data_IF_990951085127
#
_entry.id   IF_990951085127
#
_cell.length_a   1.000
_cell.length_b   1.000
_cell.length_c   1.000
_cell.angle_alpha   90.00
_cell.angle_beta   90.00
_cell.angle_gamma   90.00
#
_symmetry.space_group_name_H-M   'P 1'
#
loop_
_entity.id
_entity.type
_entity.pdbx_description
1 polymer ?
#
# COMPACT_ATOMS: atom_id res chain seq x y z
N UNK A 1 -6.63 29.73 -0.19
CA UNK A 1 -6.98 31.13 0.66
C UNK A 1 -8.90 31.44 0.21
N UNK A 2 -9.61 31.24 0.53
CA UNK A 2 -10.67 32.10 0.42
C UNK A 2 -10.61 33.54 -0.01
N UNK A 3 -10.93 33.83 -1.11
CA UNK A 3 -10.94 35.33 -1.09
C UNK A 3 -12.32 35.48 -1.20
N UNK A 4 -12.93 36.60 -0.74
CA UNK A 4 -14.17 37.33 -0.48
C UNK A 4 -14.91 38.02 -1.66
N UNK A 5 -13.93 38.58 -2.12
CA UNK A 5 -14.47 39.41 -3.56
C UNK A 5 -14.73 38.57 -4.87
N UNK A 6 -14.32 37.35 -5.39
CA UNK A 6 -14.69 36.80 -6.24
C UNK A 6 -15.17 35.34 -5.74
N UNK A 7 -15.55 35.04 -4.73
CA UNK A 7 -15.59 33.96 -4.22
C UNK A 7 -14.98 32.59 -3.96
N UNK A 8 -13.66 32.43 -4.68
CA UNK A 8 -12.94 31.69 -4.99
C UNK A 8 -11.89 31.05 -4.37
N UNK A 9 -11.54 30.22 -4.08
CA UNK A 9 -10.02 29.14 -3.75
C UNK A 9 -9.22 29.63 -4.30
N UNK A 10 -8.06 30.27 -4.06
CA UNK A 10 -6.66 30.85 -4.45
C UNK A 10 -5.52 30.06 -3.93
N UNK A 11 -4.26 29.87 -4.37
CA UNK A 11 -3.11 29.13 -3.22
C UNK A 11 -2.60 30.36 -2.68
N UNK A 12 -2.04 29.33 -1.61
CA UNK A 12 -1.56 30.18 -0.50
C UNK A 12 -0.21 30.07 -0.46
N UNK A 13 0.63 30.71 -0.77
CA UNK A 13 2.31 30.92 -0.77
C UNK A 13 2.72 30.74 0.45
N UNK A 14 2.39 30.59 1.30
CA UNK A 14 2.32 30.45 2.97
C UNK A 14 1.88 29.11 3.52
N UNK A 15 1.48 28.43 2.37
CA UNK A 15 0.67 27.50 2.66
C UNK A 15 1.97 26.06 3.38
N UNK A 16 1.22 25.28 4.32
CA UNK A 16 2.45 24.09 4.33
C UNK A 16 1.71 22.79 4.53
N UNK A 17 1.72 21.63 4.18
CA UNK A 17 0.99 20.75 4.24
C UNK A 17 1.53 19.93 5.73
N UNK A 18 0.70 19.40 6.29
CA UNK A 18 0.64 18.78 7.20
C UNK A 18 0.96 17.36 7.58
N UNK A 19 2.25 17.07 7.92
CA UNK A 19 2.86 15.76 8.21
C UNK A 19 3.07 15.16 9.75
N UNK A 20 2.12 14.10 10.00
CA UNK A 20 1.66 13.76 11.48
C UNK A 20 1.49 15.24 12.10
N UNK A 21 2.67 15.33 13.17
CA UNK A 21 2.18 16.43 14.09
C UNK A 21 2.58 17.64 13.63
N UNK A 22 3.94 17.82 12.82
CA UNK A 22 4.68 18.95 11.32
C UNK A 22 4.12 19.17 10.58
N UNK A 23 4.69 21.16 10.50
CA UNK A 23 3.52 21.44 9.04
C UNK A 23 5.36 21.49 8.35
N UNK A 24 5.29 20.91 6.80
CA UNK A 24 6.16 20.83 6.00
C UNK A 24 5.66 21.98 4.72
N UNK A 25 6.94 22.30 3.85
CA UNK A 25 6.74 22.72 2.40
C UNK A 25 6.48 21.78 1.62
N UNK A 26 6.98 20.75 1.39
CA UNK A 26 7.07 19.77 0.93
C UNK A 26 7.06 18.33 1.12
N UNK A 27 5.78 17.41 1.06
CA UNK A 27 5.79 16.56 0.98
C UNK A 27 6.77 15.35 0.90
N UNK A 28 7.56 14.25 2.09
CA UNK A 28 8.87 13.73 1.83
C UNK A 28 8.42 12.54 0.40
N UNK A 29 9.48 12.03 -0.01
CA UNK A 29 9.31 11.91 -1.76
C UNK A 29 8.33 10.93 -1.97
N UNK A 30 8.04 10.07 -1.19
CA UNK A 30 7.51 9.08 -1.31
C UNK A 30 5.94 8.97 -0.63
N UNK A 31 5.73 10.19 -0.36
CA UNK A 31 4.15 10.37 0.14
C UNK A 31 3.41 10.88 -0.38
N UNK A 32 2.14 10.80 -0.34
CA UNK A 32 0.78 11.55 -1.02
C UNK A 32 0.56 12.68 -0.61
N UNK A 33 -0.29 13.91 -1.01
CA UNK A 33 -0.89 14.85 -0.78
C UNK A 33 -2.55 14.77 -0.84
N UNK A 34 -3.06 14.80 0.08
CA UNK A 34 -4.46 14.82 0.35
C UNK A 34 -5.32 16.13 -0.41
N UNK A 35 -6.26 16.46 -0.77
CA UNK A 35 -6.99 17.63 -1.28
C UNK A 35 -6.95 18.59 0.05
N UNK A 36 -6.76 18.45 1.55
CA UNK A 36 -7.14 19.15 2.75
C UNK A 36 -5.50 19.70 2.98
N UNK A 37 -4.73 19.39 2.14
CA UNK A 37 -3.20 19.45 2.23
C UNK A 37 -2.57 18.66 3.29
N UNK A 38 -2.78 17.12 3.50
CA UNK A 38 -2.38 16.22 4.40
C UNK A 38 -1.25 15.59 3.89
N UNK A 39 -0.07 15.30 4.04
CA UNK A 39 1.19 13.83 3.50
C UNK A 39 0.74 12.97 3.91
N UNK A 40 -0.12 12.18 3.36
CA UNK A 40 -0.37 10.32 3.66
C UNK A 40 0.23 9.54 3.58
N UNK A 41 0.05 8.34 3.83
CA UNK A 41 1.27 7.38 3.24
C UNK A 41 0.10 6.48 1.85
N UNK A 42 -1.29 6.76 2.16
CA UNK A 42 -2.39 5.91 0.80
C UNK A 42 -3.64 7.01 0.77
N UNK A 43 -3.93 7.00 -0.02
CA UNK A 43 -5.60 7.74 -0.36
C UNK A 43 -6.31 6.60 -0.03
N UNK A 44 -7.41 7.34 0.41
CA UNK A 44 -9.12 6.98 1.17
C UNK A 44 -9.76 5.61 -0.33
N UNK A 45 -10.28 4.98 0.30
CA UNK A 45 -10.61 4.18 -0.76
C UNK A 45 -11.44 4.85 -2.38
N UNK A 46 -12.14 5.64 -2.13
CA UNK A 46 -12.90 6.84 -2.99
C UNK A 46 -11.68 7.42 -4.21
N UNK A 47 -10.48 7.05 -3.80
CA UNK A 47 -9.30 8.54 -4.32
C UNK A 47 -8.01 7.22 -4.77
N UNK A 48 -7.69 7.92 -5.69
CA UNK A 48 -6.26 6.67 -6.85
C UNK A 48 -5.48 7.74 -6.41
N UNK A 49 -3.94 7.33 -6.39
CA UNK A 49 -3.00 8.34 -6.93
C UNK A 49 -2.88 8.93 -7.93
N UNK A 50 -2.36 10.02 -8.17
CA UNK A 50 -2.42 10.28 -9.50
C UNK A 50 -1.08 11.85 -9.32
N UNK A 51 -0.35 11.53 -10.47
CA UNK A 51 1.10 12.18 -10.78
C UNK A 51 1.10 13.66 -11.17
N UNK A 52 0.63 15.00 -10.40
CA UNK A 52 0.67 16.07 -10.85
C UNK A 52 1.61 17.08 -11.03
N UNK A 53 2.09 17.19 -11.86
CA UNK A 53 3.51 18.65 -11.64
C UNK A 53 4.47 17.92 -10.80
N UNK A 54 4.68 16.99 -11.19
CA UNK A 54 6.04 15.69 -10.01
C UNK A 54 5.21 16.02 -8.21
N UNK A 55 4.42 16.01 -8.05
CA UNK A 55 3.54 16.10 -7.04
C UNK A 55 2.76 14.79 -7.37
N UNK A 56 2.56 13.87 -5.94
CA UNK A 56 2.07 12.59 -6.34
C UNK A 56 0.44 13.13 -5.20
N UNK A 57 -0.39 13.42 -6.09
CA UNK A 57 -1.72 13.95 -5.07
C UNK A 57 -3.03 12.71 -4.99
N UNK A 58 -4.14 12.54 -3.96
CA UNK A 58 -4.77 12.00 -3.47
C UNK A 58 -6.18 12.45 -4.76
N UNK A 59 -6.55 11.65 -5.69
CA UNK A 59 -7.37 12.52 -6.53
C UNK A 59 -8.65 11.31 -6.47
N UNK A 60 -10.13 11.80 -6.24
CA UNK A 60 -11.53 10.83 -6.33
C UNK A 60 -11.19 10.04 -7.99
N UNK A 61 -11.46 9.06 -7.82
CA UNK A 61 -11.61 7.94 -8.68
C UNK A 61 -12.65 8.29 -9.98
N UNK A 62 -12.73 8.60 -11.16
CA UNK A 62 -14.10 8.65 -11.78
C UNK A 62 -14.35 7.44 -12.40
N UNK A 63 -15.28 7.18 -11.77
CA UNK A 63 -15.71 5.51 -11.16
C UNK A 63 -15.37 4.77 -10.33
N UNK A 64 -15.43 3.23 -10.37
CA UNK A 64 -14.91 2.37 -9.47
C UNK A 64 -13.65 2.29 -9.49
N UNK A 65 -13.10 3.13 -8.43
CA UNK A 65 -11.65 2.50 -8.10
C UNK A 65 -11.17 1.01 -7.95
N UNK A 66 -9.76 1.08 -8.67
CA UNK A 66 -9.22 0.07 -8.67
C UNK A 66 -8.63 -0.54 -7.08
N UNK A 67 -8.62 -1.85 -7.64
CA UNK A 67 -8.92 -3.05 -5.62
C UNK A 67 -7.61 -2.61 -4.85
N UNK A 68 -7.95 -1.78 -3.94
CA UNK A 68 -6.56 -1.58 -3.22
C UNK A 68 -6.63 -2.21 -1.81
N UNK A 69 -5.66 -3.25 -1.61
CA UNK A 69 -5.93 -4.55 -0.34
C UNK A 69 -5.03 -3.88 0.73
N UNK A 70 -5.10 -4.11 1.69
CA UNK A 70 -4.48 -4.00 2.94
C UNK A 70 -3.66 -4.59 2.85
N UNK A 71 -2.15 -4.05 3.78
CA UNK A 71 -1.10 -5.50 3.26
C UNK A 71 -0.59 -5.87 4.39
N UNK A 72 0.06 -6.81 5.27
CA UNK A 72 0.25 -7.37 6.59
C UNK A 72 0.74 -6.03 7.75
N UNK A 73 -0.08 -5.83 8.89
CA UNK A 73 0.32 -5.07 9.77
C UNK A 73 -1.32 -3.96 9.92
N UNK A 74 -1.90 -4.21 8.62
CA UNK A 74 -2.88 -3.33 8.26
C UNK A 74 -4.21 -3.54 8.28
N UNK A 75 -5.27 -2.62 8.70
CA UNK A 75 -6.33 -2.85 9.11
C UNK A 75 -6.97 -4.39 9.12
N UNK A 76 -7.84 -5.14 8.96
CA UNK A 76 -7.70 -6.86 9.15
C UNK A 76 -7.06 -7.29 9.47
N UNK A 77 -5.77 -7.15 8.99
CA UNK A 77 -4.24 -7.69 9.09
C UNK A 77 -3.45 -7.09 9.87
N UNK A 78 -4.36 -6.29 10.75
CA UNK A 78 -3.48 -5.40 12.18
C UNK A 78 -3.32 -7.18 12.76
N UNK A 79 -1.78 -7.18 13.36
CA UNK A 79 -1.30 -8.29 14.55
C UNK A 79 -1.17 -9.74 13.88
N UNK A 80 -1.27 -9.53 12.45
CA UNK A 80 -1.04 -10.81 11.64
C UNK A 80 0.82 -10.74 10.94
N UNK A 81 1.35 -11.33 11.19
CA UNK A 81 2.86 -11.81 11.12
C UNK A 81 3.26 -11.80 9.49
N UNK A 82 2.47 -12.44 8.90
CA UNK A 82 2.67 -12.91 7.48
C UNK A 82 1.81 -13.06 6.42
N UNK A 83 1.87 -13.32 5.35
CA UNK A 83 1.13 -13.83 4.36
C UNK A 83 1.03 -15.54 4.69
N UNK A 84 0.03 -16.16 4.82
CA UNK A 84 -0.22 -17.08 5.31
C UNK A 84 -1.20 -17.88 4.63
N UNK A 85 -2.18 -19.57 4.92
CA UNK A 85 -2.95 -19.72 4.02
C UNK A 85 -4.48 -19.36 4.28
N UNK A 86 -4.68 -18.83 5.91
CA UNK A 86 -6.17 -18.14 6.22
C UNK A 86 -6.06 -17.01 5.65
N UNK A 87 -5.40 -15.94 5.18
CA UNK A 87 -5.21 -14.89 4.57
C UNK A 87 -4.97 -14.28 3.30
N UNK A 88 -4.04 -15.56 2.43
CA UNK A 88 -3.74 -15.19 1.48
C UNK A 88 -5.18 -14.95 0.21
N UNK A 89 -6.46 -15.41 0.40
CA UNK A 89 -7.46 -15.18 -0.26
C UNK A 89 -7.56 -13.40 -0.62
N UNK A 90 -7.67 -12.63 0.65
CA UNK A 90 -8.08 -11.17 0.68
C UNK A 90 -7.03 -10.53 -0.02
N UNK A 91 -5.93 -11.00 -0.49
CA UNK A 91 -5.14 -10.30 -1.90
C UNK A 91 -5.53 -10.70 -3.01
N UNK A 92 -6.81 -11.81 -3.22
CA UNK A 92 -7.51 -12.13 -4.95
C UNK A 92 -7.57 -10.68 -5.34
N UNK A 93 -7.48 -10.42 -6.99
CA UNK A 93 -7.54 -9.26 -7.64
C UNK A 93 -7.42 -7.99 -7.48
N UNK A 94 -6.22 -7.84 -6.00
CA UNK A 94 -5.56 -6.50 -5.84
C UNK A 94 -4.72 -5.92 -6.95
N UNK A 95 -4.53 -5.01 -7.32
CA UNK A 95 -3.79 -4.61 -8.06
C UNK A 95 -2.26 -3.13 -7.30
N UNK A 96 -3.08 -2.91 -5.73
CA UNK A 96 -2.08 -2.32 -4.64
C UNK A 96 -2.34 -2.80 -3.87
N UNK A 97 -1.02 -3.35 -2.89
CA UNK A 97 -0.99 -3.21 -1.49
C UNK A 97 -0.56 -1.87 -0.78
N UNK A 98 -1.76 -1.65 0.35
CA UNK A 98 -1.28 -0.85 1.19
C UNK A 98 -1.10 -1.16 2.19
N UNK A 99 0.45 -0.81 2.38
CA UNK A 99 1.26 -2.06 3.54
C UNK A 99 2.46 -2.58 2.80
N UNK A 100 2.56 -3.95 4.11
CA UNK A 100 3.55 -4.61 3.57
C UNK A 100 3.00 -6.00 2.83
N UNK A 101 4.05 -6.60 2.41
CA UNK A 101 3.99 -7.94 1.90
C UNK A 101 5.20 -8.74 3.00
N UNK A 102 5.10 -9.70 3.92
CA UNK A 102 5.44 -10.22 4.50
C UNK A 102 5.45 -11.79 4.15
N UNK A 103 6.54 -12.75 4.14
CA UNK A 103 6.32 -13.61 3.96
C UNK A 103 7.83 -14.58 4.61
N UNK A 104 7.42 -15.22 5.78
CA UNK A 104 7.81 -16.31 6.60
C UNK A 104 8.11 -17.95 6.43
N UNK A 105 8.80 -18.21 7.34
CA UNK A 105 9.21 -19.97 7.35
C UNK A 105 7.70 -20.15 7.74
N UNK A 106 6.76 -19.72 8.73
CA UNK A 106 5.30 -20.04 8.74
C UNK A 106 4.47 -19.83 7.95
N UNK A 107 5.21 -19.17 7.03
CA UNK A 107 3.91 -19.02 5.90
C UNK A 107 3.86 -20.58 4.95
N UNK A 108 4.96 -20.95 4.59
CA UNK A 108 5.05 -21.67 4.01
C UNK A 108 5.03 -23.21 5.12
N UNK A 109 5.51 -23.07 6.19
CA UNK A 109 5.65 -24.87 6.82
C UNK A 109 4.31 -24.70 7.88
N UNK A 110 3.75 -23.46 7.54
CA UNK A 110 2.56 -23.66 8.76
C UNK A 110 3.12 -22.74 10.40
N UNK A 111 1.86 -22.96 11.03
CA UNK A 111 1.73 -22.75 12.68
C UNK A 111 0.90 -22.90 13.24
N UNK A 112 1.27 -24.50 13.91
CA UNK A 112 0.90 -25.11 15.11
C UNK A 112 -0.14 -24.16 16.27
N UNK A 113 0.79 -22.91 16.88
CA UNK A 113 -0.50 -22.07 17.37
C UNK A 113 -1.10 -21.23 17.09
N UNK A 114 -1.41 -20.56 15.78
CA UNK A 114 -2.09 -20.56 15.30
C UNK A 114 -3.29 -21.03 14.64
N UNK A 115 -2.97 -22.38 14.80
CA UNK A 115 -3.29 -24.00 13.07
C UNK A 115 -3.48 -23.18 12.24
N UNK A 116 -2.75 -22.63 11.90
CA UNK A 116 -3.01 -21.99 10.33
C UNK A 116 -2.02 -23.54 9.19
N UNK A 117 -2.65 -23.97 8.49
CA UNK A 117 -1.94 -25.26 7.89
C UNK A 117 -0.85 -24.22 6.62
N UNK A 118 0.20 -25.28 6.28
CA UNK A 118 0.56 -24.51 5.03
C UNK A 118 0.35 -23.67 4.16
N UNK A 119 0.71 -23.08 3.44
CA UNK A 119 0.65 -22.24 2.43
C UNK A 119 0.03 -23.11 0.85
N UNK A 120 -0.93 -23.18 0.39
CA UNK A 120 -1.03 -23.93 -1.07
C UNK A 120 -0.34 -22.80 -1.97
N UNK A 121 0.94 -23.35 -2.26
CA UNK A 121 2.18 -22.63 -3.80
C UNK A 121 1.22 -22.30 -4.75
N UNK A 122 0.25 -22.91 -5.10
CA UNK A 122 -0.55 -22.47 -6.39
C UNK A 122 -1.59 -21.20 -5.95
N UNK A 123 -1.64 -20.94 -5.04
CA UNK A 123 -2.20 -19.68 -4.35
C UNK A 123 -1.20 -18.34 -4.24
N UNK A 124 -0.06 -18.19 -4.70
CA UNK A 124 0.57 -17.68 -4.51
C UNK A 124 0.80 -16.64 -6.20
N UNK A 125 0.01 -17.59 -7.22
CA UNK A 125 -0.16 -16.92 -8.25
C UNK A 125 -1.57 -15.74 -8.26
N UNK A 126 -2.18 -15.50 -7.21
CA UNK A 126 -2.82 -14.60 -7.01
C UNK A 126 -2.19 -13.01 -6.56
N UNK A 127 -0.45 -12.83 -6.33
CA UNK A 127 -0.02 -11.50 -6.33
C UNK A 127 0.61 -11.36 -7.78
N UNK A 128 0.24 -12.42 -8.83
CA UNK A 128 0.63 -11.87 -10.49
C UNK A 128 -0.33 -10.81 -10.26
N UNK A 129 -1.32 -10.35 -10.00
CA UNK A 129 -2.25 -9.26 -10.34
C UNK A 129 -1.26 -8.44 -10.12
N UNK A 130 -0.50 -8.01 -8.31
CA UNK A 130 -0.21 -7.01 -7.64
C UNK A 130 0.67 -6.04 -8.60
N UNK A 131 0.45 -4.41 -8.90
CA UNK A 131 1.72 -3.73 -9.47
C UNK A 131 2.20 -3.13 -8.92
N UNK A 132 1.98 -2.41 -7.39
CA UNK A 132 2.00 -1.70 -6.73
C UNK A 132 2.41 -2.28 -5.25
N UNK A 133 3.15 -1.81 -4.60
CA UNK A 133 3.19 -1.85 -2.95
C UNK A 133 3.83 -1.13 -2.55
N UNK A 134 2.83 -0.11 -1.62
CA UNK A 134 3.17 1.00 -0.80
C UNK A 134 4.39 0.84 0.63
N UNK A 135 4.37 -0.27 0.54
CA UNK A 135 5.40 -0.91 2.11
C UNK A 135 6.55 -1.25 1.66
N UNK A 136 6.74 -2.59 2.28
CA UNK A 136 8.33 -2.98 1.57
C UNK A 136 7.49 -4.62 1.23
N UNK A 137 8.07 -5.07 0.76
CA UNK A 137 8.10 -6.78 0.18
C UNK A 137 9.77 -7.56 0.74
N UNK A 138 9.01 -8.14 2.02
CA UNK A 138 10.16 -9.12 2.90
C UNK A 138 9.80 -10.38 2.37
N UNK A 139 10.61 -11.22 1.75
CA UNK A 139 10.94 -12.29 1.32
C UNK A 139 12.20 -13.29 2.34
N UNK A 140 11.79 -13.98 3.14
CA UNK A 140 13.10 -14.72 4.38
C UNK A 140 12.82 -16.06 3.75
N UNK A 141 11.42 -16.57 3.67
CA UNK A 141 11.55 -18.34 2.77
C UNK A 141 10.69 -18.07 1.51
N UNK A 142 11.25 -19.02 0.74
CA UNK A 142 10.66 -19.28 -0.75
C UNK A 142 10.46 -20.51 -0.96
N UNK A 143 8.95 -21.48 -1.71
CA UNK A 143 9.04 -23.13 -2.00
C UNK A 143 10.57 -23.36 -2.13
N UNK A 144 10.80 -24.51 -1.72
CA UNK A 144 11.86 -24.74 -2.90
C UNK A 144 11.72 -25.32 -4.58
N UNK A 145 10.65 -25.83 -4.90
CA UNK A 145 10.42 -25.86 -6.18
C UNK A 145 9.42 -24.95 -6.83
N UNK A 146 9.37 -23.67 -6.30
CA UNK A 146 9.28 -23.01 -7.12
C UNK A 146 10.87 -21.57 -7.55
N UNK A 147 11.68 -21.70 -8.63
CA UNK A 147 12.68 -21.12 -9.05
C UNK A 147 13.10 -19.71 -8.79
N UNK A 148 11.51 -18.90 -8.83
CA UNK A 148 11.74 -17.63 -9.55
C UNK A 148 10.90 -16.98 -8.10
N UNK A 149 10.63 -16.06 -8.71
CA UNK A 149 9.50 -14.81 -7.87
C UNK A 149 8.04 -14.36 -9.18
N UNK A 150 7.88 -15.17 -9.83
CA UNK A 150 7.30 -15.16 -11.01
C UNK A 150 6.10 -14.27 -10.29
N UNK A 151 5.59 -14.99 -8.77
CA UNK A 151 4.16 -14.45 -8.44
C UNK A 151 4.06 -12.68 -8.56
N UNK A 152 5.54 -12.11 -8.42
CA UNK A 152 5.67 -10.48 -8.79
C UNK A 152 5.82 -10.24 -9.70
N UNK A 153 6.04 -10.89 -10.83
CA UNK A 153 6.35 -10.63 -12.02
C UNK A 153 5.86 -9.20 -12.71
N UNK A 154 4.63 -9.04 -12.37
CA UNK A 154 3.58 -7.74 -12.92
C UNK A 154 4.04 -6.77 -12.02
N UNK A 155 5.01 -6.62 -10.92
CA UNK A 155 5.02 -6.16 -10.17
C UNK A 155 6.01 -4.54 -10.14
N UNK A 156 5.37 -3.49 -10.63
CA UNK A 156 6.51 -2.43 -11.09
C UNK A 156 6.95 -1.32 -9.74
N UNK A 157 6.31 -1.05 -8.91
CA UNK A 157 6.63 -0.41 -7.86
C UNK A 157 6.72 -0.58 -6.54
N UNK A 158 7.63 -0.38 -5.96
CA UNK A 158 7.73 -0.54 -4.22
C UNK A 158 8.20 1.12 -3.63
N UNK A 159 7.48 1.06 -2.85
CA UNK A 159 7.42 2.67 -2.48
C UNK A 159 8.07 2.94 -0.90
N UNK A 160 8.09 1.83 0.09
CA UNK A 160 8.87 1.87 1.37
C UNK A 160 8.26 3.05 1.95
N UNK A 161 6.88 2.80 2.01
CA UNK A 161 6.29 4.29 2.97
C UNK A 161 6.63 4.10 4.29
N UNK A 162 6.30 2.83 4.71
CA UNK A 162 6.31 1.73 5.82
C UNK A 162 7.92 1.54 6.20
N UNK A 163 8.53 1.81 7.79
CA UNK A 163 9.33 1.78 8.41
C UNK A 163 9.22 0.67 9.15
N UNK A 164 9.61 -0.73 9.17
CA UNK A 164 10.35 -1.66 10.35
C UNK A 164 10.66 -0.96 11.96
N UNK A 165 10.13 -0.53 12.35
CA UNK A 165 11.17 -0.15 14.12
C UNK A 165 11.81 -1.79 14.69
#
# INVERSE_FOLDING_TARGET
>A
IYNPYTYQLEDNPEGKYSFGATCVKNCPHNYVVTDHGSCVRSCNADSTEVEQNGIRKCKKCDGPCSKVCSGIGIGELKGVLAVNESNIDYFKNCTTINGDLTFLHASFFGDEYTKTSPLDIRKLDIFKTVKEITGFLLIQVWPENVTDLSSFENLEVIRGRTRQL
#
